data_IF_851941141652
#
_entry.id   IF_851941141652
#
_cell.length_a   1.000
_cell.length_b   1.000
_cell.length_c   1.000
_cell.angle_alpha   90.00
_cell.angle_beta   90.00
_cell.angle_gamma   90.00
#
_symmetry.space_group_name_H-M   'P 1'
#
loop_
_entity.id
_entity.type
_entity.pdbx_description
1 polymer ?
#
# COMPACT_ATOMS: atom_id res chain seq x y z
N UNK A 1 -4.91 -15.24 7.91
CA UNK A 1 -6.73 -14.84 7.95
C UNK A 1 -5.80 -13.60 7.42
N UNK A 2 -6.54 -13.27 6.52
CA UNK A 2 -6.47 -11.82 5.65
C UNK A 2 -6.79 -10.56 6.60
N UNK A 3 -6.97 -9.46 6.45
CA UNK A 3 -7.38 -8.34 7.28
C UNK A 3 -7.58 -7.32 6.22
N UNK A 4 -8.68 -6.51 5.90
CA UNK A 4 -8.94 -5.11 5.53
C UNK A 4 -9.26 -4.05 6.64
N UNK A 5 -9.24 -3.27 7.10
CA UNK A 5 -9.54 -2.13 8.05
C UNK A 5 -9.43 -0.97 7.67
N UNK A 6 -10.14 0.11 7.84
CA UNK A 6 -10.15 1.28 7.66
C UNK A 6 -9.91 2.25 9.03
N UNK A 7 -8.90 3.10 8.63
CA UNK A 7 -8.41 3.98 9.74
C UNK A 7 -8.66 5.82 9.67
N UNK A 8 -9.25 6.86 10.36
CA UNK A 8 -9.01 7.88 10.38
C UNK A 8 -8.10 8.74 11.35
N UNK A 9 -7.21 8.97 10.73
CA UNK A 9 -5.93 9.83 11.60
C UNK A 9 -5.86 11.34 11.43
N UNK A 10 -6.00 12.06 12.60
CA UNK A 10 -6.38 13.77 12.33
C UNK A 10 -4.93 14.27 12.08
N UNK A 11 -3.82 13.69 11.82
CA UNK A 11 -2.61 14.47 11.51
C UNK A 11 -1.69 13.77 10.56
N UNK A 12 -0.58 14.67 9.93
CA UNK A 12 0.46 13.47 9.54
C UNK A 12 1.38 13.55 10.50
N UNK A 13 1.57 13.46 11.47
CA UNK A 13 2.37 12.99 12.58
C UNK A 13 1.95 11.40 12.69
N UNK A 14 0.62 11.39 12.59
CA UNK A 14 -0.32 10.19 13.22
C UNK A 14 0.44 9.09 12.45
N UNK A 15 0.03 9.44 10.86
CA UNK A 15 0.72 8.80 9.59
C UNK A 15 1.93 8.30 9.58
N UNK A 16 2.60 9.60 9.83
CA UNK A 16 4.31 9.08 9.87
C UNK A 16 4.50 8.17 10.89
N UNK A 17 3.89 8.21 12.14
CA UNK A 17 4.02 7.29 13.70
C UNK A 17 3.48 5.48 12.68
N UNK A 18 2.37 5.69 12.35
CA UNK A 18 2.04 4.16 11.46
C UNK A 18 2.63 3.42 10.55
N UNK A 19 2.98 4.41 9.86
CA UNK A 19 3.94 4.13 8.89
C UNK A 19 5.41 3.33 8.82
N UNK A 20 5.79 4.44 9.84
CA UNK A 20 6.80 3.82 10.94
C UNK A 20 6.66 2.43 11.47
N UNK A 21 5.91 1.86 12.46
CA UNK A 21 5.71 0.82 12.95
C UNK A 21 5.75 0.10 11.98
N UNK A 22 4.72 -0.05 10.95
CA UNK A 22 4.17 -1.16 9.87
C UNK A 22 6.38 -1.29 8.84
N UNK A 23 6.52 -0.03 8.84
CA UNK A 23 7.47 -0.38 7.95
C UNK A 23 8.55 -1.07 8.23
N UNK A 24 9.51 -1.91 7.26
CA UNK A 24 10.43 -2.61 7.38
C UNK A 24 11.43 -2.28 6.13
N UNK A 25 12.67 -3.70 6.21
CA UNK A 25 13.95 -3.43 5.42
C UNK A 25 13.37 -3.40 3.67
N UNK A 26 12.19 -4.25 3.13
CA UNK A 26 11.29 -4.33 2.30
C UNK A 26 10.78 -3.41 2.13
N UNK A 27 9.92 -2.46 2.86
CA UNK A 27 9.25 -1.37 2.19
C UNK A 27 9.18 -0.40 1.44
N UNK A 28 7.99 -0.34 0.96
CA UNK A 28 8.23 0.98 -0.15
C UNK A 28 7.01 2.04 -0.32
N UNK A 29 7.55 3.15 -1.42
CA UNK A 29 6.52 3.90 -1.10
C UNK A 29 5.96 4.70 -2.28
N UNK A 30 4.67 4.82 -2.66
CA UNK A 30 4.02 5.24 -4.17
C UNK A 30 3.58 6.55 -3.32
N UNK A 31 4.01 7.73 -3.84
CA UNK A 31 3.23 9.00 -2.89
C UNK A 31 2.94 9.73 -4.40
N UNK A 32 1.55 10.64 -4.14
CA UNK A 32 0.62 11.06 -5.27
C UNK A 32 0.50 12.63 -4.92
N UNK A 33 0.93 13.42 -5.76
CA UNK A 33 -0.14 14.69 -5.60
C UNK A 33 -0.81 15.05 -6.96
N UNK A 34 -1.44 16.17 -6.89
CA UNK A 34 -1.96 16.44 -8.17
C UNK A 34 -1.47 17.05 -9.15
N UNK A 35 -0.34 17.57 -9.20
CA UNK A 35 0.73 17.79 -10.53
C UNK A 35 2.17 16.83 -10.58
N UNK A 36 2.00 15.76 -9.73
CA UNK A 36 3.10 15.07 -9.72
C UNK A 36 3.11 13.53 -8.81
N UNK A 37 3.57 12.91 -9.13
CA UNK A 37 3.75 11.24 -8.50
C UNK A 37 5.72 11.50 -8.30
N UNK A 38 6.32 10.96 -7.56
CA UNK A 38 7.53 9.96 -7.15
C UNK A 38 7.58 8.86 -7.49
N UNK A 39 7.04 8.10 -8.05
CA UNK A 39 7.27 6.81 -8.62
C UNK A 39 7.29 5.57 -7.40
N UNK A 40 8.21 4.74 -7.38
CA UNK A 40 7.96 3.66 -6.29
C UNK A 40 9.77 4.15 -5.75
N UNK A 41 9.49 4.20 -4.44
CA UNK A 41 10.81 4.55 -3.76
C UNK A 41 10.71 3.68 -2.43
N UNK A 42 12.19 3.91 -1.93
CA UNK A 42 12.63 2.87 -0.71
C UNK A 42 12.60 3.87 0.73
N UNK A 43 12.49 5.09 0.08
CA UNK A 43 12.91 6.63 1.49
C UNK A 43 11.81 7.49 0.84
N UNK A 44 10.88 7.58 2.23
CA UNK A 44 10.22 8.80 2.24
C UNK A 44 10.56 10.21 2.23
N UNK A 45 10.20 11.08 1.21
CA UNK A 45 11.01 12.25 0.56
C UNK A 45 10.68 13.31 1.49
N UNK A 46 11.48 14.37 1.77
CA UNK A 46 11.15 15.35 3.00
C UNK A 46 9.45 16.25 2.22
N UNK A 47 9.19 16.04 1.03
CA UNK A 47 7.81 16.52 0.72
C UNK A 47 6.56 15.75 1.43
N UNK A 48 6.93 14.61 2.34
CA UNK A 48 6.06 13.68 2.53
C UNK A 48 5.26 14.59 4.20
N UNK A 49 4.03 13.87 4.34
CA UNK A 49 2.97 13.31 3.79
C UNK A 49 2.69 14.21 2.05
N UNK A 50 2.33 13.17 1.03
CA UNK A 50 1.73 13.68 0.04
C UNK A 50 -0.04 13.50 0.64
N UNK A 51 -0.68 14.00 -0.60
CA UNK A 51 -2.33 14.10 -0.04
C UNK A 51 -2.80 12.54 -0.47
N UNK A 52 -2.11 11.97 -1.07
CA UNK A 52 -2.72 10.37 -1.49
C UNK A 52 -1.37 9.56 -1.59
N UNK A 53 -1.03 8.55 -1.34
CA UNK A 53 0.14 7.66 -1.18
C UNK A 53 -0.36 6.24 -0.70
N UNK A 54 0.93 5.31 -1.15
CA UNK A 54 0.74 3.88 -0.44
C UNK A 54 2.22 3.83 -0.13
N UNK A 55 2.13 2.57 1.22
CA UNK A 55 3.18 1.99 1.41
C UNK A 55 2.91 0.85 1.12
N UNK A 56 4.23 -0.06 1.04
CA UNK A 56 3.76 -2.08 1.06
C UNK A 56 5.20 -2.19 1.33
N UNK A 57 4.68 -3.51 1.40
CA UNK A 57 6.10 -4.56 1.81
C UNK A 57 5.27 -5.90 1.41
N UNK A 58 6.10 -7.16 2.06
CA UNK A 58 5.51 -8.42 1.71
C UNK A 58 4.80 -9.07 2.73
N UNK A 59 4.18 -8.24 3.70
CA UNK A 59 3.07 -8.36 4.65
C UNK A 59 2.04 -7.57 4.20
N UNK A 60 1.81 -5.75 4.06
CA UNK A 60 0.72 -5.46 3.90
C UNK A 60 1.21 -4.76 3.31
N UNK A 61 -0.36 -3.77 2.49
CA UNK A 61 -0.25 -2.11 1.90
C UNK A 61 -1.26 -1.47 3.05
N UNK A 62 -0.47 -0.29 2.91
CA UNK A 62 -1.22 0.89 3.81
C UNK A 62 -1.21 1.77 2.88
N UNK A 63 -2.65 2.33 2.32
CA UNK A 63 -2.57 3.39 1.41
C UNK A 63 -3.67 4.57 2.05
N UNK A 64 -3.61 5.87 1.61
CA UNK A 64 -3.56 7.11 2.42
C UNK A 64 -4.50 7.97 1.59
N UNK A 65 -5.56 8.64 1.94
CA UNK A 65 -5.50 9.60 1.05
C UNK A 65 -6.30 10.99 2.13
N UNK A 66 -5.83 11.76 1.56
CA UNK A 66 -5.90 13.10 2.94
C UNK A 66 -7.18 13.89 2.66
N UNK A 67 -8.54 14.18 3.78
CA UNK A 67 -9.92 14.48 3.65
C UNK A 67 -9.46 15.60 4.87
N UNK A 68 -10.46 16.03 4.85
CA UNK A 68 -11.11 17.48 5.94
C UNK A 68 -10.46 17.10 6.74
N UNK A 69 -10.75 16.01 7.57
CA UNK A 69 -10.44 15.52 9.06
C UNK A 69 -9.07 15.15 9.08
N UNK A 70 -8.16 15.54 8.06
CA UNK A 70 -6.62 14.46 8.43
C UNK A 70 -6.38 13.83 7.41
N UNK A 71 -6.24 12.27 7.31
CA UNK A 71 -5.66 11.16 6.28
C UNK A 71 -7.11 9.98 6.58
N UNK A 72 -8.12 9.80 6.14
CA UNK A 72 -8.34 8.10 5.76
C UNK A 72 -7.26 6.91 5.22
N UNK A 73 -7.35 6.25 5.82
CA UNK A 73 -6.13 5.10 6.02
C UNK A 73 -6.92 3.69 5.72
N UNK A 74 -6.81 3.05 4.88
CA UNK A 74 -6.65 1.56 3.92
C UNK A 74 -5.81 0.89 4.36
N UNK A 75 -6.00 -0.34 4.97
CA UNK A 75 -5.12 -1.31 5.32
C UNK A 75 -5.77 -2.57 4.75
N UNK A 76 -4.32 -2.90 4.18
CA UNK A 76 -5.10 -4.53 3.16
C UNK A 76 -3.25 -5.50 3.49
N UNK A 77 -3.33 -6.83 4.70
CA UNK A 77 -2.91 -7.31 5.62
C UNK A 77 -2.95 -9.07 5.36
N UNK A 78 -1.94 -9.74 5.46
CA UNK A 78 -2.04 -10.78 5.17
C UNK A 78 -2.34 -11.66 6.80
N UNK A 79 -2.04 -10.87 7.73
CA UNK A 79 -1.75 -11.60 8.83
C UNK A 79 -2.96 -10.58 9.62
N UNK A 80 -3.78 -11.16 10.23
CA UNK A 80 -4.88 -10.65 11.73
C UNK A 80 -4.33 -10.09 12.91
N UNK A 81 -2.72 -10.09 12.75
CA UNK A 81 -1.91 -9.13 13.52
C UNK A 81 -1.82 -7.67 13.83
N UNK A 82 -2.97 -6.91 12.65
CA UNK A 82 -3.24 -5.30 13.13
C UNK A 82 -4.79 -5.14 13.95
N UNK A 83 -5.06 -5.98 14.24
CA UNK A 83 -6.33 -5.92 15.71
C UNK A 83 -5.99 -4.50 16.79
N UNK A 84 -4.76 -4.73 17.15
CA UNK A 84 -4.49 -3.79 18.16
C UNK A 84 -4.02 -2.29 17.65
N UNK A 85 -4.36 -1.88 16.49
CA UNK A 85 -4.28 -1.18 16.06
C UNK A 85 -5.70 0.24 15.41
N UNK A 86 -6.21 -0.24 16.40
CA UNK A 86 -8.07 0.42 16.00
C UNK A 86 -8.30 0.31 14.86
N UNK A 87 -8.12 -0.35 13.63
CA UNK A 87 -8.56 -0.57 12.75
C UNK A 87 -9.79 -0.54 12.45
N UNK A 88 -10.86 0.23 11.98
CA UNK A 88 -12.02 -0.91 11.78
C UNK A 88 -11.87 -2.09 10.85
N UNK A 89 -12.58 -2.98 11.02
CA UNK A 89 -12.56 -4.16 9.90
C UNK A 89 -13.51 -3.79 8.55
N UNK A 90 -13.33 -4.16 7.57
CA UNK A 90 -13.65 -4.16 6.29
C UNK A 90 -13.88 -5.78 6.10
N UNK A 91 -15.33 -5.80 5.81
CA UNK A 91 -15.67 -7.15 5.67
C UNK A 91 -15.84 -8.20 6.81
N UNK A 92 -15.84 -9.55 6.45
CA UNK A 92 -16.39 -10.69 7.25
C UNK A 92 -15.60 -11.85 7.12
N UNK A 93 -14.34 -11.75 6.03
CA UNK A 93 -14.32 -13.26 5.08
C UNK A 93 -13.31 -12.89 3.94
N UNK A 94 -12.15 -12.37 4.44
CA UNK A 94 -11.33 -12.21 3.04
C UNK A 94 -10.47 -13.64 2.80
N UNK A 95 -9.85 -14.01 1.52
CA UNK A 95 -9.18 -14.93 0.97
C UNK A 95 -8.70 -14.00 0.30
N UNK A 96 -7.06 -14.39 0.24
CA UNK A 96 -5.61 -14.05 -0.53
C UNK A 96 -5.17 -14.66 -1.62
N UNK A 97 -4.84 -14.06 -2.65
CA UNK A 97 -4.29 -14.71 -3.92
C UNK A 97 -3.07 -13.54 -4.35
N UNK A 98 -1.98 -14.51 -4.29
CA UNK A 98 -0.89 -13.86 -4.85
C UNK A 98 -0.91 -13.86 -6.33
N UNK A 99 -0.34 -13.01 -6.63
CA UNK A 99 -0.37 -13.16 -7.94
C UNK A 99 0.78 -12.17 -9.04
N UNK A 100 1.60 -12.55 -9.80
CA UNK A 100 3.15 -11.55 -10.45
C UNK A 100 2.25 -10.82 -10.98
N UNK A 101 3.16 -9.61 -10.71
CA UNK A 101 3.16 -8.44 -11.42
C UNK A 101 4.52 -7.53 -12.04
N UNK A 102 4.13 -7.27 -13.34
CA UNK A 102 5.66 -6.17 -14.07
C UNK A 102 5.45 -5.14 -13.73
N UNK A 103 7.14 -4.61 -13.76
CA UNK A 103 6.78 -2.77 -13.75
C UNK A 103 6.94 -2.73 -15.29
N UNK A 104 6.84 -1.58 -16.01
CA UNK A 104 7.52 -1.42 -17.49
C UNK A 104 8.60 -1.06 -17.16
N UNK A 105 9.54 -1.83 -18.33
CA UNK A 105 11.23 -1.87 -18.19
C UNK A 105 11.15 -0.38 -18.58
N UNK A 106 12.32 0.64 -18.80
CA UNK A 106 12.90 1.57 -19.67
C UNK A 106 13.39 0.92 -20.74
N UNK A 107 12.57 1.64 -21.87
CA UNK A 107 12.00 2.56 -22.39
C UNK A 107 10.69 2.39 -22.31
N UNK A 108 9.96 1.14 -22.47
CA UNK A 108 8.92 0.63 -22.49
C UNK A 108 7.42 1.28 -22.01
N UNK A 109 7.99 2.24 -21.43
CA UNK A 109 6.60 3.22 -20.68
C UNK A 109 5.75 4.02 -21.82
N UNK A 110 4.68 3.75 -21.86
CA UNK A 110 3.87 4.95 -22.10
C UNK A 110 3.44 5.79 -21.41
N UNK A 111 4.11 6.27 -19.97
CA UNK A 111 4.05 7.58 -19.44
C UNK A 111 4.74 8.43 -20.01
N UNK A 112 4.62 9.36 -20.51
CA UNK A 112 5.35 10.89 -20.96
C UNK A 112 6.66 11.19 -20.37
N UNK A 113 6.41 11.07 -18.93
CA UNK A 113 7.59 10.71 -18.21
C UNK A 113 7.76 9.71 -17.23
N UNK A 114 9.28 9.33 -17.48
CA UNK A 114 9.47 8.63 -16.69
C UNK A 114 9.43 8.66 -15.08
N UNK A 115 9.26 7.44 -14.18
CA UNK A 115 9.16 7.73 -12.66
C UNK A 115 10.19 6.65 -12.13
N UNK A 116 10.42 7.04 -11.24
CA UNK A 116 12.04 5.97 -9.89
C UNK A 116 11.00 4.70 -9.64
N UNK A 117 11.66 3.72 -10.03
CA UNK A 117 11.39 2.52 -9.45
C UNK A 117 12.26 1.96 -8.91
N UNK A 118 12.51 1.81 -7.45
CA UNK A 118 13.50 1.23 -6.69
C UNK A 118 12.61 -0.12 -5.97
N UNK A 119 11.76 -0.40 -6.32
CA UNK A 119 11.39 -1.68 -6.05
C UNK A 119 11.64 -2.62 -7.28
N UNK A 120 12.87 -3.74 -7.28
CA UNK A 120 12.82 -4.92 -8.15
C UNK A 120 11.75 -5.92 -8.67
N UNK A 121 10.96 -6.00 -7.61
CA UNK A 121 10.23 -7.38 -7.81
C UNK A 121 8.87 -7.28 -7.08
N UNK A 122 7.76 -6.62 -8.09
CA UNK A 122 6.41 -6.51 -7.31
C UNK A 122 5.66 -7.76 -7.52
N UNK A 123 4.58 -7.59 -6.72
CA UNK A 123 3.63 -8.74 -6.97
C UNK A 123 2.34 -8.09 -6.46
N UNK A 124 1.01 -8.48 -6.86
CA UNK A 124 -0.07 -8.09 -6.43
C UNK A 124 -0.99 -9.11 -5.76
N UNK A 125 -1.68 -8.59 -4.45
CA UNK A 125 -2.39 -9.48 -3.46
C UNK A 125 -3.67 -9.44 -3.80
N UNK A 126 -4.73 -10.31 -4.25
CA UNK A 126 -6.07 -10.08 -3.97
C UNK A 126 -6.77 -10.30 -3.13
N UNK A 127 -7.61 -9.72 -2.94
CA UNK A 127 -8.13 -9.77 -1.35
C UNK A 127 -10.02 -10.12 -1.99
N UNK A 128 -10.07 -11.33 -1.75
CA UNK A 128 -11.27 -12.32 -2.24
C UNK A 128 -12.49 -12.31 -1.21
N UNK A 129 -13.81 -11.66 -1.27
CA UNK A 129 -14.68 -11.94 -0.21
C UNK A 129 -15.15 -13.60 -0.72
N UNK A 130 -15.11 -14.11 0.87
CA UNK A 130 -15.74 -15.41 0.45
C UNK A 130 -17.06 -15.87 -0.26
N UNK A 131 -17.76 -15.12 0.34
CA UNK A 131 -19.17 -15.26 0.12
C UNK A 131 -19.85 -15.56 -1.44
N UNK A 132 -18.80 -14.18 -2.25
CA UNK A 132 -19.65 -14.00 -3.93
C UNK A 132 -18.47 -13.90 -4.40
N UNK A 133 -16.95 -14.74 -4.24
CA UNK A 133 -16.24 -14.92 -5.27
C UNK A 133 -15.21 -13.61 -5.89
N UNK A 134 -15.45 -12.51 -5.23
CA UNK A 134 -15.32 -11.48 -6.05
C UNK A 134 -13.81 -10.66 -5.60
N UNK A 135 -13.26 -10.42 -6.08
CA UNK A 135 -11.99 -9.46 -5.88
C UNK A 135 -12.59 -7.77 -5.53
N UNK A 136 -12.20 -7.63 -4.24
CA UNK A 136 -13.15 -6.47 -3.62
C UNK A 136 -11.30 -5.47 -3.80
N UNK A 137 -10.33 -6.13 -3.04
CA UNK A 137 -9.37 -4.90 -3.28
C UNK A 137 -7.99 -6.00 -4.08
N UNK A 138 -7.34 -5.16 -4.70
CA UNK A 138 -5.69 -5.42 -5.00
C UNK A 138 -4.94 -4.76 -4.19
N UNK A 139 -4.07 -5.38 -3.43
CA UNK A 139 -2.68 -4.58 -2.54
C UNK A 139 -1.49 -5.17 -3.30
N UNK A 140 -0.38 -4.19 -3.44
CA UNK A 140 0.49 -4.03 -4.04
C UNK A 140 1.95 -4.82 -2.99
N UNK A 141 2.76 -5.66 -3.67
CA UNK A 141 3.32 -6.30 -2.32
C UNK A 141 4.61 -6.44 -3.37
N UNK A 142 5.50 -6.68 -2.03
CA UNK A 142 7.10 -7.50 -2.73
C UNK A 142 7.01 -8.76 -2.73
N UNK A 143 7.87 -9.11 -4.21
CA UNK A 143 8.03 -11.00 -3.97
C UNK A 143 9.06 -11.19 -3.72
N UNK A 144 8.99 -11.82 -2.30
CA UNK A 144 10.45 -12.02 -1.95
C UNK A 144 11.11 -13.79 -2.33
N UNK A 145 10.35 -14.50 -3.67
CA UNK A 145 10.53 -15.81 -3.88
C UNK A 145 11.86 -15.57 -5.17
N UNK A 146 12.20 -14.60 -5.94
CA UNK A 146 13.22 -14.20 -6.87
C UNK A 146 14.35 -13.73 -6.49
N UNK A 147 14.99 -14.55 -5.65
CA UNK A 147 16.45 -14.52 -5.40
C UNK A 147 17.42 -15.69 -6.38
#
# INVERSE_FOLDING_TARGET
MSFVGIKQLSSASDLRALLAQKADQNSYYFLRWFHKVNGIVKDLPPEFPSPEGQMFNPECELRWKQNKNGYEVLLLSQADLDLDLDFTPVGKSWETQLRDAEVYSNPETRFPNPFKNECPDIAQRYFIDKQTCNVHFVALTVNLKKR
#
